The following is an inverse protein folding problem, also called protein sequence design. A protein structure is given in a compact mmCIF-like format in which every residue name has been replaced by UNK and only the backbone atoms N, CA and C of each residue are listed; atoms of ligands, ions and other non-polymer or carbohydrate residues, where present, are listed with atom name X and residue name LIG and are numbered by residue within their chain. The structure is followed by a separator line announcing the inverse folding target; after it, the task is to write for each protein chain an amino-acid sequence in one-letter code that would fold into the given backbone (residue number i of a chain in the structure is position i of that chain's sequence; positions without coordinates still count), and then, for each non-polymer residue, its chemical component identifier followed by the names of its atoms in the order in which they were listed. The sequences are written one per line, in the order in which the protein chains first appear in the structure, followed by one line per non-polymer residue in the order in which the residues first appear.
data_IF_559705187966
#
_entry.id   IF_559705187966
#
_cell.length_a   1.000
_cell.length_b   1.000
_cell.length_c   1.000
_cell.angle_alpha   90.00
_cell.angle_beta   90.00
_cell.angle_gamma   90.00
#
_symmetry.space_group_name_H-M   'P 1'
#
loop_
_entity.id
_entity.type
_entity.pdbx_description
1 polymer ?
#
# COMPACT_ATOMS: atom_id res chain seq x y z
N UNK A 1 -17.17 4.74 -2.16
CA UNK A 1 -15.92 5.10 -2.19
C UNK A 1 -15.10 4.78 -0.98
N UNK A 2 -13.97 4.03 -0.87
CA UNK A 2 -13.41 3.27 0.16
C UNK A 2 -12.10 4.05 0.59
N UNK A 3 -11.33 5.17 -0.32
CA UNK A 3 -10.31 5.86 -0.64
C UNK A 3 -9.52 6.42 0.79
N UNK A 4 -11.02 6.55 1.79
CA UNK A 4 -10.34 7.05 3.15
C UNK A 4 -10.10 5.98 3.94
N UNK A 5 -10.45 5.12 3.75
CA UNK A 5 -9.56 3.61 4.52
C UNK A 5 -8.42 3.25 4.19
N UNK A 6 -8.20 3.22 2.41
CA UNK A 6 -7.21 2.61 1.70
C UNK A 6 -5.94 3.58 2.41
N UNK A 7 -6.10 4.93 2.43
CA UNK A 7 -5.01 5.98 3.08
C UNK A 7 -5.07 5.96 4.26
N UNK A 8 -6.29 5.85 5.06
CA UNK A 8 -5.23 5.45 6.76
C UNK A 8 -4.32 4.39 6.47
N UNK A 9 -5.03 3.63 5.93
CA UNK A 9 -4.00 1.79 5.89
C UNK A 9 -2.80 2.13 5.83
N UNK A 10 -2.62 3.10 4.54
CA UNK A 10 -1.23 3.42 3.54
C UNK A 10 -0.43 4.37 4.53
N UNK A 11 -0.89 5.40 5.50
CA UNK A 11 -0.41 6.18 6.11
C UNK A 11 -0.02 5.78 7.43
N UNK A 12 -1.13 5.38 7.96
CA UNK A 12 -1.14 5.43 9.46
C UNK A 12 -0.55 3.70 10.27
N UNK A 13 -1.40 2.98 9.19
CA UNK A 13 -0.79 1.50 10.22
C UNK A 13 0.30 1.24 8.78
N UNK A 14 0.11 1.28 7.50
CA UNK A 14 2.02 0.97 6.72
C UNK A 14 3.10 1.66 7.31
N UNK A 15 2.67 3.24 7.32
CA UNK A 15 3.33 4.24 7.33
C UNK A 15 4.44 4.19 6.36
N UNK A 16 3.72 4.13 5.24
CA UNK A 16 4.47 3.89 3.84
C UNK A 16 3.99 5.02 2.96
N UNK A 17 3.42 5.94 3.36
CA UNK A 17 2.66 6.98 2.35
C UNK A 17 2.50 8.28 3.65
N UNK A 18 2.27 9.38 2.86
CA UNK A 18 1.76 10.80 3.13
C UNK A 18 0.62 11.34 2.92
N UNK A 19 0.08 11.97 3.95
CA UNK A 19 -1.11 12.10 3.43
C UNK A 19 -1.24 14.07 3.08
N UNK A 20 -1.20 14.58 2.16
CA UNK A 20 -1.30 16.11 1.53
C UNK A 20 -2.48 16.94 2.50
N UNK A 21 -4.10 16.37 2.41
CA UNK A 21 -4.88 16.76 2.49
C UNK A 21 -4.56 16.27 4.10
N UNK A 22 -4.75 17.60 4.94
CA UNK A 22 -5.15 17.73 6.75
C UNK A 22 -7.00 17.37 6.62
N UNK A 23 -7.67 17.47 7.28
CA UNK A 23 -9.43 16.94 7.25
C UNK A 23 -10.10 18.67 6.99
N UNK A 24 -9.43 19.79 7.64
CA UNK A 24 -9.57 21.16 7.66
C UNK A 24 -9.16 21.96 6.11
N UNK A 25 -8.68 20.92 5.30
CA UNK A 25 -7.82 21.78 4.11
C UNK A 25 -8.93 21.02 2.74
N UNK A 26 -9.32 21.92 2.09
CA UNK A 26 -9.97 21.72 1.08
C UNK A 26 -9.72 21.62 -0.33
N UNK A 27 -9.02 22.78 -0.22
CA UNK A 27 -7.83 23.01 -1.26
C UNK A 27 -6.48 22.95 -1.05
N UNK A 28 -5.83 21.89 -2.01
CA UNK A 28 -4.56 21.70 -2.50
C UNK A 28 -3.49 22.62 -2.82
N UNK A 29 -2.79 23.07 -2.49
CA UNK A 29 -1.89 24.19 -3.47
C UNK A 29 -0.36 23.32 -4.14
N UNK A 30 -0.29 24.07 -5.79
CA UNK A 30 0.72 23.18 -6.22
C UNK A 30 2.01 23.12 -5.60
N UNK A 31 2.50 24.67 -4.27
CA UNK A 31 3.49 24.72 -3.54
C UNK A 31 3.64 23.64 -2.85
N UNK A 32 2.08 23.03 -2.09
CA UNK A 32 1.73 21.92 -1.03
C UNK A 32 2.78 20.70 -1.37
N UNK A 33 2.14 20.44 -3.07
CA UNK A 33 2.16 19.08 -3.92
C UNK A 33 3.80 18.89 -4.45
N UNK A 34 4.06 20.32 -4.48
CA UNK A 34 5.98 20.23 -5.06
C UNK A 34 6.84 19.90 -3.45
N UNK A 35 6.60 20.32 -2.06
CA UNK A 35 6.61 20.47 -1.15
C UNK A 35 6.93 18.63 -1.32
N UNK A 36 5.51 18.27 -0.81
CA UNK A 36 5.32 16.94 -0.14
C UNK A 36 6.54 16.23 -1.00
N UNK A 37 6.62 16.49 -2.25
CA UNK A 37 7.01 15.58 -3.63
C UNK A 37 8.76 15.58 -3.40
N UNK A 38 9.17 17.07 -3.00
CA UNK A 38 10.59 17.33 -2.49
C UNK A 38 11.21 16.30 -1.29
N UNK A 39 9.66 16.61 -0.03
CA UNK A 39 10.13 15.73 0.71
C UNK A 39 10.61 13.49 0.61
N UNK A 40 9.68 13.41 -0.19
CA UNK A 40 9.41 12.39 -0.40
C UNK A 40 10.66 11.72 -1.67
N UNK A 41 11.17 12.69 -2.28
CA UNK A 41 11.98 12.87 -2.62
C UNK A 41 14.07 12.58 -2.00
N UNK A 42 13.82 13.34 -0.88
CA UNK A 42 14.99 13.62 -0.06
C UNK A 42 15.39 12.23 0.06
N UNK A 43 16.62 12.40 -0.24
CA UNK A 43 17.21 10.70 -0.03
C UNK A 43 17.92 10.65 1.54
N UNK A 44 18.28 11.89 1.70
CA UNK A 44 19.00 12.02 3.23
C UNK A 44 18.06 12.40 4.51
N UNK A 45 17.32 12.41 4.27
CA UNK A 45 15.45 12.55 4.91
C UNK A 45 15.73 10.90 5.55
N UNK A 46 16.23 10.61 6.97
CA UNK A 46 16.06 9.42 8.08
C UNK A 46 14.68 8.90 7.52
N UNK A 47 13.98 9.95 8.52
CA UNK A 47 12.18 9.36 8.04
C UNK A 47 11.45 8.68 6.87
N UNK A 48 12.06 9.37 5.50
CA UNK A 48 12.17 9.18 4.34
C UNK A 48 12.79 8.17 3.93
N UNK A 49 13.51 7.74 4.61
CA UNK A 49 14.75 6.43 4.27
C UNK A 49 14.15 5.40 4.78
N UNK A 50 13.54 5.42 6.38
CA UNK A 50 12.78 4.05 6.53
C UNK A 50 11.16 3.90 6.18
N UNK A 51 10.71 5.19 5.91
CA UNK A 51 9.83 5.11 4.86
C UNK A 51 9.89 4.10 3.91
N UNK A 52 10.57 3.96 2.74
CA UNK A 52 11.21 3.43 1.45
C UNK A 52 11.59 2.01 1.94
N UNK A 53 12.19 1.75 3.04
CA UNK A 53 12.62 0.82 3.47
C UNK A 53 11.32 -0.44 4.34
N UNK A 54 10.46 0.34 4.90
CA UNK A 54 9.14 -0.43 5.00
C UNK A 54 8.42 -1.14 3.86
N UNK A 55 8.20 0.48 3.11
CA UNK A 55 7.63 0.31 1.43
C UNK A 55 8.50 -1.26 0.86
N UNK A 56 9.64 -1.12 0.72
CA UNK A 56 9.94 -2.52 0.07
C UNK A 56 10.11 -3.51 0.89
N UNK A 57 10.05 -3.85 1.99
CA UNK A 57 9.46 -4.99 3.02
C UNK A 57 8.19 -5.38 2.74
N UNK A 58 7.03 -4.18 2.29
CA UNK A 58 5.70 -4.41 2.20
C UNK A 58 5.71 -5.12 0.41
N UNK A 59 6.19 -4.87 -0.24
CA UNK A 59 6.22 -4.89 -1.33
C UNK A 59 6.87 -6.57 -1.46
N UNK A 60 7.89 -6.48 -0.68
CA UNK A 60 8.34 -8.04 -0.45
C UNK A 60 7.58 -9.55 -0.46
N UNK A 61 6.97 -9.01 0.82
CA UNK A 61 5.52 -9.80 1.53
C UNK A 61 4.51 -10.31 0.35
N UNK A 62 3.94 -8.90 -0.19
CA UNK A 62 2.98 -8.73 -1.47
C UNK A 62 3.52 -9.95 -2.30
N UNK A 63 4.68 -10.30 -2.99
CA UNK A 63 4.98 -10.65 -4.33
C UNK A 63 5.95 -11.81 -3.51
N UNK A 64 5.50 -11.97 -2.34
CA UNK A 64 6.09 -13.53 -1.82
C UNK A 64 4.73 -14.18 -1.35
N UNK A 65 3.98 -13.71 -1.33
CA UNK A 65 2.16 -14.26 -1.30
C UNK A 65 1.98 -14.74 -2.42
N UNK A 66 1.46 -13.97 -3.53
CA UNK A 66 1.55 -14.55 -5.08
C UNK A 66 2.41 -15.12 -5.44
N UNK A 67 3.66 -15.25 -5.09
CA UNK A 67 4.69 -16.15 -6.13
C UNK A 67 4.06 -17.78 -5.68
N UNK A 68 4.54 -18.54 -6.27
CA UNK A 68 4.36 -20.44 -6.00
C UNK A 68 4.95 -20.95 -4.80
N UNK A 69 4.12 -21.05 -4.64
CA UNK A 69 4.61 -22.02 -2.61
C UNK A 69 4.01 -20.73 -1.71
N UNK A 70 3.38 -19.76 -2.09
CA UNK A 70 2.86 -18.40 -1.46
C UNK A 70 1.58 -18.74 -0.69
N UNK A 71 1.40 -17.33 0.45
CA UNK A 71 0.47 -17.86 0.92
C UNK A 71 -0.94 -17.73 0.01
N UNK A 72 -0.88 -16.62 -1.01
CA UNK A 72 -2.26 -17.02 -2.02
C UNK A 72 -2.60 -18.33 -2.96
N UNK A 73 -1.73 -18.90 -2.89
CA UNK A 73 -2.20 -20.35 -3.30
C UNK A 73 -3.15 -20.99 -2.54
N UNK A 74 -3.73 -20.42 -1.80
CA UNK A 74 -4.64 -20.97 -1.28
C UNK A 74 -6.23 -20.76 -1.97
N UNK A 75 -6.30 -19.67 -2.81
CA UNK A 75 -6.89 -18.96 -4.02
C UNK A 75 -7.27 -20.38 -4.64
N UNK A 76 -6.32 -20.86 -5.29
CA UNK A 76 -5.94 -22.13 -5.76
C UNK A 76 -6.91 -23.39 -5.70
N UNK A 77 -7.59 -23.60 -4.12
CA UNK A 77 -7.80 -24.63 -3.46
C UNK A 77 -9.32 -23.95 -3.69
N UNK A 78 -9.44 -22.79 -3.00
CA UNK A 78 -10.91 -22.72 -3.12
C UNK A 78 -11.08 -22.37 -4.89
N UNK A 79 -10.56 -22.15 -5.96
CA UNK A 79 -11.27 -22.28 -7.17
C UNK A 79 -11.18 -23.66 -7.51
N UNK A 80 -10.63 -24.55 -6.85
CA UNK A 80 -10.92 -26.28 -6.73
C UNK A 80 -12.23 -26.73 -6.46
N UNK A 81 -12.43 -26.19 -5.38
CA UNK A 81 -13.21 -26.58 -4.72
C UNK A 81 -14.96 -26.33 -4.72
N UNK A 82 -14.88 -24.89 -5.59
CA UNK A 82 -16.07 -24.52 -6.13
C UNK A 82 -16.26 -25.17 -7.63
N UNK A 83 -15.14 -25.18 -8.42
CA UNK A 83 -15.08 -26.36 -9.84
C UNK A 83 -15.62 -27.40 -9.68
N UNK A 84 -15.07 -28.71 -8.74
CA UNK A 84 -15.69 -29.53 -8.26
C UNK A 84 -17.34 -29.76 -8.08
N UNK A 85 -17.73 -28.66 -7.20
CA UNK A 85 -19.29 -28.74 -6.76
C UNK A 85 -20.34 -28.24 -8.05
N UNK A 86 -19.87 -28.20 -9.28
CA UNK A 86 -20.48 -28.00 -10.65
C UNK A 86 -21.38 -29.39 -11.55
N UNK A 87 -20.35 -30.12 -10.71
CA UNK A 87 -20.49 -31.54 -11.48
C UNK A 87 -21.63 -32.30 -10.58
N UNK A 88 -22.65 -31.99 -10.16
CA UNK A 88 -23.97 -32.34 -9.74
C UNK A 88 -25.19 -31.77 -10.24
#
# INVERSE_FOLDING_TARGET
MDQGMVSNLIVENWKVGLRLKKAEVKLVTSEGIAGLVKKIMDLEDEEKKEMRRIAREVKKICYGAIAVGGSSETINAFIRSISQGHEH
#
